data_IF_867290348635
#
_entry.id   IF_867290348635
#
_cell.length_a   1.000
_cell.length_b   1.000
_cell.length_c   1.000
_cell.angle_alpha   90.00
_cell.angle_beta   90.00
_cell.angle_gamma   90.00
#
_symmetry.space_group_name_H-M   'P 1'
#
loop_
_entity.id
_entity.type
_entity.pdbx_description
1 polymer ?
#
# COMPACT_ATOMS: atom_id res chain seq x y z
N UNK A 1 28.71 21.01 -21.70
CA UNK A 1 27.62 21.40 -21.34
C UNK A 1 26.84 21.28 -20.18
N UNK A 2 26.06 19.82 -20.05
CA UNK A 2 24.97 19.45 -19.00
C UNK A 2 25.79 19.00 -17.54
N UNK A 3 27.05 18.73 -17.62
CA UNK A 3 27.56 18.55 -16.39
C UNK A 3 28.43 19.90 -15.30
N UNK A 4 28.54 21.20 -16.35
CA UNK A 4 28.41 22.44 -15.36
C UNK A 4 27.22 22.59 -14.95
N UNK A 5 25.81 22.45 -15.20
CA UNK A 5 24.45 22.64 -14.81
C UNK A 5 24.33 22.09 -13.77
N UNK A 6 24.40 20.70 -13.67
CA UNK A 6 24.46 19.98 -12.38
C UNK A 6 25.23 20.17 -11.51
N UNK A 7 26.70 20.66 -11.83
CA UNK A 7 27.13 21.42 -10.81
C UNK A 7 26.79 22.33 -10.04
N UNK A 8 26.42 23.40 -10.70
CA UNK A 8 25.63 25.18 -10.22
C UNK A 8 24.41 24.50 -9.34
N UNK A 9 23.37 23.35 -9.86
CA UNK A 9 22.79 23.01 -8.95
C UNK A 9 22.27 22.52 -7.84
N UNK A 10 23.18 21.43 -8.03
CA UNK A 10 23.87 20.71 -6.74
C UNK A 10 24.59 21.88 -5.83
N UNK A 11 25.59 22.93 -6.39
CA UNK A 11 26.72 24.07 -5.24
C UNK A 11 24.88 24.69 -4.70
N UNK A 12 23.89 25.45 -5.47
CA UNK A 12 22.69 25.92 -5.26
C UNK A 12 21.95 25.35 -4.16
N UNK A 13 21.38 23.81 -4.29
CA UNK A 13 21.02 23.05 -3.12
C UNK A 13 21.66 22.92 -1.75
N UNK A 14 22.77 23.01 -1.86
CA UNK A 14 23.94 22.64 -0.87
C UNK A 14 23.85 23.87 0.24
N UNK A 15 23.97 25.37 -0.44
CA UNK A 15 23.81 26.60 -0.56
C UNK A 15 22.71 27.02 -0.10
N UNK A 16 21.43 26.42 -0.30
CA UNK A 16 19.98 26.72 0.03
C UNK A 16 20.17 25.77 1.48
N UNK A 17 20.35 24.56 1.49
CA UNK A 17 20.04 23.89 2.80
C UNK A 17 20.96 24.03 4.35
N UNK A 18 22.42 25.26 3.53
CA UNK A 18 23.12 25.45 4.57
C UNK A 18 22.65 27.12 5.36
N UNK A 19 22.30 27.41 4.37
CA UNK A 19 20.84 28.70 4.49
C UNK A 19 20.03 28.23 5.31
N UNK A 20 19.51 27.15 5.81
CA UNK A 20 18.22 26.58 6.71
C UNK A 20 18.49 25.52 7.22
N UNK A 21 19.02 25.96 8.10
CA UNK A 21 19.54 24.75 8.89
C UNK A 21 18.09 23.75 9.08
N UNK A 22 16.49 23.90 9.72
CA UNK A 22 15.61 23.57 9.47
C UNK A 22 15.56 22.41 8.26
N UNK A 23 15.40 23.16 7.67
CA UNK A 23 15.67 22.07 5.86
C UNK A 23 16.42 21.44 5.91
N UNK A 24 17.66 21.44 5.98
CA UNK A 24 18.66 20.70 6.13
C UNK A 24 18.46 19.07 6.87
N UNK A 25 17.69 19.46 8.30
CA UNK A 25 17.75 18.43 9.21
C UNK A 25 16.47 17.60 8.49
N UNK A 26 15.24 18.37 7.82
CA UNK A 26 14.51 17.88 7.27
C UNK A 26 14.60 16.85 6.18
N UNK A 27 15.64 17.26 5.32
CA UNK A 27 16.29 16.17 4.16
C UNK A 27 17.01 15.18 4.35
N UNK A 28 18.17 15.79 5.41
CA UNK A 28 18.65 14.29 6.26
C UNK A 28 17.51 13.25 6.92
N UNK A 29 16.81 14.09 7.41
CA UNK A 29 15.48 13.10 7.80
C UNK A 29 14.71 12.27 7.01
N UNK A 30 14.51 12.93 6.06
CA UNK A 30 13.58 12.22 4.63
C UNK A 30 14.86 11.70 4.26
N UNK A 31 15.91 11.88 3.61
CA UNK A 31 17.30 10.64 2.88
C UNK A 31 17.31 9.56 3.87
N UNK A 32 17.26 9.42 5.00
CA UNK A 32 17.56 8.69 5.85
C UNK A 32 16.34 7.51 5.59
N UNK A 33 15.43 8.00 6.14
CA UNK A 33 13.96 7.21 5.85
C UNK A 33 13.65 7.16 4.79
N UNK A 34 13.80 7.61 3.77
CA UNK A 34 13.87 6.81 2.65
C UNK A 34 14.67 5.63 2.29
N UNK A 35 16.37 5.75 2.67
CA UNK A 35 17.04 4.82 2.51
C UNK A 35 16.42 3.43 3.20
N UNK A 36 15.92 4.18 4.32
CA UNK A 36 15.59 2.61 5.13
C UNK A 36 14.30 1.77 5.11
N UNK A 37 13.26 2.54 3.86
CA UNK A 37 12.10 2.09 3.11
C UNK A 37 12.74 1.09 2.10
N UNK A 38 13.98 1.35 1.11
CA UNK A 38 14.16 0.80 0.40
C UNK A 38 15.20 -0.47 0.87
N UNK A 39 15.67 -0.69 1.56
CA UNK A 39 16.61 -1.31 2.35
C UNK A 39 15.33 -2.34 3.73
N UNK A 40 14.37 -2.11 3.90
CA UNK A 40 13.14 -2.81 3.75
C UNK A 40 12.12 -3.34 2.80
N UNK A 41 11.94 -2.94 1.70
CA UNK A 41 11.67 -3.41 0.29
C UNK A 41 12.43 -3.91 -0.19
N UNK A 42 14.19 -3.76 0.11
CA UNK A 42 14.87 -5.11 -0.46
C UNK A 42 14.70 -6.40 0.52
N UNK A 43 14.75 -6.21 1.72
CA UNK A 43 14.50 -7.07 3.19
C UNK A 43 13.68 -8.32 2.67
N UNK A 44 12.12 -7.36 2.52
CA UNK A 44 10.74 -8.07 2.55
C UNK A 44 10.65 -8.81 1.13
N UNK A 45 11.10 -8.32 -0.52
CA UNK A 45 11.38 -8.86 -1.55
C UNK A 45 12.57 -10.82 -1.45
N UNK A 46 13.54 -10.65 -0.70
CA UNK A 46 14.27 -11.26 -0.21
C UNK A 46 13.69 -12.30 0.53
N UNK A 47 12.38 -12.04 1.99
CA UNK A 47 11.59 -12.88 2.39
C UNK A 47 10.21 -13.26 1.60
N UNK A 48 10.25 -12.77 0.71
CA UNK A 48 8.82 -12.86 -0.43
C UNK A 48 9.12 -13.82 -1.13
N UNK A 49 10.00 -13.72 -1.73
CA UNK A 49 10.93 -14.30 -2.84
C UNK A 49 10.24 -15.86 -2.62
N UNK A 50 9.98 -16.42 -1.44
CA UNK A 50 10.05 -17.98 -1.20
C UNK A 50 9.05 -18.44 -0.20
N UNK A 51 8.74 -17.91 1.29
CA UNK A 51 8.10 -18.04 2.05
C UNK A 51 6.45 -17.58 1.72
N UNK A 52 6.62 -16.15 1.40
CA UNK A 52 5.57 -15.41 1.34
C UNK A 52 3.98 -15.79 0.06
N UNK A 53 4.90 -16.90 -1.04
CA UNK A 53 4.33 -17.40 -2.16
C UNK A 53 3.61 -18.73 -1.73
N UNK A 54 4.45 -19.27 -0.62
CA UNK A 54 4.11 -20.60 -0.27
C UNK A 54 2.65 -20.39 0.99
N UNK A 55 3.08 -19.61 1.86
CA UNK A 55 1.48 -19.08 2.80
C UNK A 55 0.32 -18.44 2.12
N UNK A 56 0.51 -17.59 0.65
CA UNK A 56 -0.18 -17.73 -0.07
C UNK A 56 -1.17 -18.51 -1.03
N UNK A 57 -0.01 -19.56 -1.68
CA UNK A 57 -0.74 -20.79 -1.98
C UNK A 57 -1.37 -21.73 -0.97
N UNK A 58 -0.84 -22.18 0.03
CA UNK A 58 -1.83 -22.38 1.43
C UNK A 58 -3.11 -21.61 1.80
N UNK A 59 -2.99 -19.98 2.14
CA UNK A 59 -4.22 -19.27 2.20
C UNK A 59 -4.99 -19.17 1.36
N UNK A 60 -4.76 -19.36 -0.54
CA UNK A 60 -5.80 -19.86 -1.52
C UNK A 60 -6.11 -21.35 -1.32
N UNK A 61 -5.73 -22.16 -0.48
CA UNK A 61 -6.09 -24.00 -0.28
C UNK A 61 -7.49 -23.96 0.06
N UNK A 62 -7.88 -22.74 0.84
CA UNK A 62 -9.25 -23.01 1.83
C UNK A 62 -10.27 -22.63 0.43
N UNK A 63 -10.81 -23.73 0.13
CA UNK A 63 -12.04 -23.84 -1.03
C UNK A 63 -13.40 -23.13 -0.48
N UNK A 64 -13.67 -22.09 -0.05
CA UNK A 64 -14.51 -21.35 0.80
C UNK A 64 -15.04 -20.17 0.19
N UNK A 65 -14.11 -19.68 -0.51
CA UNK A 65 -14.57 -18.96 -1.89
C UNK A 65 -15.10 -19.18 -3.77
N UNK A 66 -14.86 -20.81 -3.32
CA UNK A 66 -15.83 -21.30 -5.23
C UNK A 66 -16.79 -21.65 -4.49
N UNK A 67 -17.66 -21.34 -3.29
CA UNK A 67 -19.10 -21.83 -3.23
C UNK A 67 -19.39 -20.48 -3.34
N UNK A 68 -18.85 -19.10 -2.88
CA UNK A 68 -19.42 -17.92 -3.22
C UNK A 68 -19.74 -16.83 -5.04
N UNK A 69 -19.12 -17.44 -5.43
CA UNK A 69 -18.68 -16.84 -7.05
C UNK A 69 -18.75 -17.65 -7.87
N UNK A 70 -19.38 -18.76 -7.94
CA UNK A 70 -19.60 -20.02 -8.88
C UNK A 70 -20.50 -21.03 -9.51
N UNK A 71 -22.21 -20.13 -9.29
CA UNK A 71 -23.20 -21.04 -9.31
C UNK A 71 -24.21 -20.06 -9.27
N UNK A 72 -24.38 -19.29 -10.69
CA UNK A 72 -25.89 -19.59 -11.68
C UNK A 72 -25.64 -18.67 -12.92
N UNK A 73 -25.47 -19.51 -13.74
CA UNK A 73 -26.16 -18.96 -15.31
C UNK A 73 -26.96 -18.60 -15.15
N UNK A 74 -27.04 -17.11 -15.81
CA UNK A 74 -28.22 -16.71 -16.19
C UNK A 74 -27.39 -15.69 -17.58
N UNK A 75 -28.05 -15.69 -18.79
CA UNK A 75 -27.40 -14.81 -19.90
C UNK A 75 -28.23 -13.95 -20.38
N UNK A 76 -27.37 -12.27 -20.14
CA UNK A 76 -27.51 -11.61 -21.64
C UNK A 76 -27.35 -9.67 -21.35
N UNK A 77 -27.99 -9.93 -19.85
CA UNK A 77 -27.93 -8.50 -19.23
C UNK A 77 -26.98 -8.35 -17.48
N UNK A 78 -26.69 -9.00 -17.33
CA UNK A 78 -26.25 -9.02 -15.79
C UNK A 78 -25.01 -9.44 -15.58
N UNK A 79 -24.25 -9.38 -17.03
CA UNK A 79 -22.36 -9.73 -17.08
C UNK A 79 -21.90 -8.61 -17.44
N UNK A 80 -22.36 -7.23 -17.35
CA UNK A 80 -21.55 -6.30 -16.68
C UNK A 80 -21.97 -5.98 -15.30
N UNK A 81 -22.55 -5.88 -14.83
CA UNK A 81 -23.18 -5.50 -13.74
C UNK A 81 -22.56 -6.75 -12.55
N UNK A 82 -21.95 -7.94 -12.66
CA UNK A 82 -21.15 -8.88 -12.57
C UNK A 82 -19.87 -8.89 -12.06
N UNK A 83 -19.75 -8.02 -13.73
CA UNK A 83 -18.06 -7.96 -13.67
C UNK A 83 -17.88 -6.44 -12.78
N UNK A 84 -18.53 -5.25 -12.99
CA UNK A 84 -18.94 -4.56 -11.87
C UNK A 84 -18.65 -4.71 -10.73
N UNK A 85 -19.18 -5.67 -10.12
CA UNK A 85 -19.57 -6.28 -8.74
C UNK A 85 -18.10 -7.02 -8.44
N UNK A 86 -17.44 -7.71 -9.37
CA UNK A 86 -16.43 -8.62 -9.19
C UNK A 86 -15.18 -7.39 -9.05
N UNK A 87 -15.08 -6.20 -9.69
CA UNK A 87 -13.75 -5.82 -9.52
C UNK A 87 -13.97 -4.47 -8.09
N UNK A 88 -15.56 -4.52 -7.62
CA UNK A 88 -15.44 -3.48 -6.28
C UNK A 88 -15.75 -4.38 -5.32
N UNK A 89 -15.66 -5.91 -5.65
CA UNK A 89 -15.20 -6.67 -4.57
C UNK A 89 -13.76 -6.96 -4.19
N UNK A 90 -12.81 -7.00 -5.26
CA UNK A 90 -11.56 -7.09 -5.39
C UNK A 90 -11.01 -5.32 -4.86
N UNK A 91 -11.31 -4.34 -5.38
CA UNK A 91 -10.95 -2.56 -4.78
C UNK A 91 -11.69 -3.40 -2.90
N UNK A 92 -12.46 -3.52 -2.25
CA UNK A 92 -12.60 -3.99 -1.02
C UNK A 92 -11.93 -4.74 -0.53
N UNK A 93 -11.77 -6.10 -0.81
CA UNK A 93 -10.49 -6.52 -0.20
C UNK A 93 -8.95 -6.54 -0.39
N UNK A 94 -8.50 -5.14 -1.67
CA UNK A 94 -7.65 -4.19 -1.50
C UNK A 94 -7.46 -3.45 -0.17
N UNK A 95 -8.82 -3.05 0.26
CA UNK A 95 -9.15 -1.85 1.27
C UNK A 95 -8.46 -2.45 2.91
N UNK A 96 -9.33 -3.61 2.86
CA UNK A 96 -9.11 -4.96 3.89
C UNK A 96 -7.81 -4.88 4.47
N UNK A 97 -7.00 -5.56 3.18
CA UNK A 97 -5.85 -5.62 3.28
C UNK A 97 -4.67 -5.19 3.94
N UNK A 98 -5.19 -3.95 3.03
CA UNK A 98 -4.62 -2.48 3.57
C UNK A 98 -4.85 -1.98 5.09
N UNK A 99 -6.16 -2.14 5.75
CA UNK A 99 -6.26 -2.19 6.92
C UNK A 99 -5.58 -3.11 7.63
N UNK A 100 -5.97 -4.28 7.32
CA UNK A 100 -5.33 -5.66 8.40
C UNK A 100 -3.65 -5.10 8.32
N UNK A 101 -2.83 -4.76 6.85
CA UNK A 101 -1.16 -4.96 7.06
C UNK A 101 -1.04 -3.28 7.89
N UNK A 102 -1.52 -2.45 7.56
CA UNK A 102 -1.72 -1.30 7.77
C UNK A 102 -0.36 -0.55 7.11
N UNK A 103 0.27 -1.26 6.12
CA UNK A 103 0.98 -0.61 4.56
C UNK A 103 0.05 -0.91 3.28
N UNK A 104 0.08 -0.11 3.08
CA UNK A 104 -0.35 -0.18 1.39
C UNK A 104 0.77 -0.50 0.53
N UNK A 105 2.17 -0.18 0.84
CA UNK A 105 3.50 -0.35 -0.18
C UNK A 105 3.31 -1.98 0.09
N UNK A 106 2.97 -2.58 1.12
CA UNK A 106 3.27 -4.35 1.36
C UNK A 106 2.01 -5.00 0.65
N UNK A 107 0.80 -4.71 0.37
CA UNK A 107 -0.74 -4.59 -0.27
C UNK A 107 -0.15 -4.24 -1.85
N UNK A 108 -0.03 -3.58 -2.20
CA UNK A 108 0.55 -3.40 -3.83
C UNK A 108 1.78 -4.24 -4.06
N UNK A 109 3.11 -4.61 -3.70
CA UNK A 109 3.79 -5.71 -3.73
C UNK A 109 3.24 -6.99 -3.54
N UNK A 110 2.52 -7.39 -2.99
CA UNK A 110 1.96 -8.61 -3.02
C UNK A 110 0.95 -8.88 -4.22
N UNK A 111 0.16 -7.69 -4.56
CA UNK A 111 -0.34 -7.69 -5.76
C UNK A 111 0.13 -7.59 -7.24
N UNK A 112 1.54 -7.17 -6.93
CA UNK A 112 2.09 -6.92 -7.97
C UNK A 112 3.03 -8.46 -8.70
N UNK A 113 3.25 -8.68 -7.10
CA UNK A 113 4.05 -10.39 -7.51
C UNK A 113 2.90 -11.19 -7.88
N UNK A 114 2.11 -11.46 -7.56
CA UNK A 114 0.87 -12.08 -8.00
C UNK A 114 0.80 -12.10 -9.75
N UNK A 115 0.86 -10.51 -9.95
CA UNK A 115 0.69 -10.37 -11.45
C UNK A 115 1.53 -10.93 -12.19
N UNK A 116 3.31 -10.86 -11.45
CA UNK A 116 4.62 -11.00 -11.97
C UNK A 116 4.10 -12.53 -12.49
N UNK A 117 3.54 -13.07 -11.34
CA UNK A 117 3.63 -14.98 -11.51
C UNK A 117 2.91 -15.22 -12.32
N UNK A 118 1.96 -14.51 -12.86
CA UNK A 118 0.51 -14.58 -13.88
C UNK A 118 -0.33 -15.21 -12.96
N UNK A 119 -0.30 -15.44 -11.61
CA UNK A 119 -1.42 -15.57 -11.01
C UNK A 119 -2.84 -15.08 -10.76
N UNK A 120 -2.69 -13.75 -10.81
CA UNK A 120 -3.67 -12.40 -11.15
C UNK A 120 -3.22 -11.96 -12.33
N UNK A 121 -4.67 -11.97 -13.50
CA UNK A 121 -4.42 -11.04 -14.37
C UNK A 121 -4.60 -9.72 -14.03
N UNK A 122 -4.29 -8.38 -15.23
CA UNK A 122 -4.36 -7.24 -14.94
C UNK A 122 -5.24 -6.46 -14.60
N UNK A 123 -6.37 -6.34 -14.91
CA UNK A 123 -7.63 -5.89 -14.16
C UNK A 123 -8.00 -6.17 -13.11
N UNK A 124 -7.85 -7.37 -12.10
CA UNK A 124 -7.86 -7.58 -10.97
C UNK A 124 -6.79 -7.17 -9.99
N UNK A 125 -5.72 -6.96 -10.54
CA UNK A 125 -4.36 -6.94 -9.71
C UNK A 125 -4.59 -4.95 -9.59
N UNK A 126 -4.76 -4.18 -10.78
CA UNK A 126 -5.63 -3.02 -10.74
C UNK A 126 -6.86 -2.90 -9.76
N UNK A 127 -7.68 -3.53 -9.40
CA UNK A 127 -9.22 -3.23 -8.57
C UNK A 127 -8.03 -3.02 -7.40
N UNK A 128 -7.57 -4.43 -6.89
CA UNK A 128 -6.69 -4.08 -5.82
C UNK A 128 -5.26 -3.42 -5.23
N UNK A 129 -5.19 -2.95 -6.37
CA UNK A 129 -4.16 -1.31 -6.14
C UNK A 129 -4.95 -0.50 -5.98
N UNK A 130 -5.74 -0.55 -6.58
CA UNK A 130 -6.82 1.29 -6.34
C UNK A 130 -7.47 0.70 -5.00
N UNK A 131 -8.07 -0.27 -4.40
CA UNK A 131 -8.39 -1.02 -3.00
C UNK A 131 -7.40 -0.22 -1.89
N UNK A 132 -5.60 -0.47 -2.34
CA UNK A 132 -5.02 -0.63 -1.33
C UNK A 132 -4.44 1.13 -1.13
N UNK A 133 -4.51 1.98 -2.15
CA UNK A 133 -4.51 3.31 -2.31
C UNK A 133 -5.77 3.93 -1.44
N UNK A 134 -7.18 3.49 -1.43
CA UNK A 134 -8.00 4.22 -0.59
C UNK A 134 -7.75 3.36 0.85
N UNK A 135 -7.66 2.04 0.86
CA UNK A 135 -7.18 1.46 2.31
C UNK A 135 -6.49 2.31 3.32
N UNK A 136 -5.28 3.38 2.99
CA UNK A 136 -4.54 4.06 3.84
C UNK A 136 -5.55 5.24 4.46
N UNK A 137 -6.35 5.82 3.51
CA UNK A 137 -6.85 6.86 4.01
C UNK A 137 -8.37 6.29 5.08
N UNK A 138 -8.31 5.08 4.86
CA UNK A 138 -9.20 4.25 5.96
C UNK A 138 -8.83 4.11 7.24
N UNK A 139 -7.49 4.05 7.08
CA UNK A 139 -6.28 3.66 8.47
C UNK A 139 -5.97 4.77 8.80
N UNK A 140 -5.60 5.98 8.14
CA UNK A 140 -5.76 7.24 8.97
C UNK A 140 -7.05 7.30 9.31
N UNK A 141 -7.92 7.29 8.88
CA UNK A 141 -9.31 8.23 9.73
C UNK A 141 -9.37 7.36 10.55
N UNK A 142 -9.53 6.19 10.39
CA UNK A 142 -9.39 5.05 11.93
C UNK A 142 -8.55 5.61 13.26
N UNK A 143 -7.23 5.54 12.84
CA UNK A 143 -6.12 6.08 13.71
C UNK A 143 -6.42 7.60 14.23
N UNK A 144 -6.94 8.54 13.44
CA UNK A 144 -7.18 9.90 13.86
C UNK A 144 -8.28 10.20 14.89
N UNK A 145 -9.75 8.72 14.38
CA UNK A 145 -10.57 9.09 15.86
C UNK A 145 -9.87 8.30 16.82
N UNK A 146 -9.37 6.84 16.92
CA UNK A 146 -8.81 6.39 18.00
C UNK A 146 -7.92 7.35 18.48
N UNK A 147 -7.14 8.41 18.10
CA UNK A 147 -6.25 9.15 18.74
C UNK A 147 -7.33 10.19 19.87
N UNK A 148 -7.93 10.48 18.69
CA UNK A 148 -8.97 12.00 19.30
C UNK A 148 -10.10 11.06 20.78
N UNK A 149 -10.21 9.78 20.54
CA UNK A 149 -11.16 9.62 21.39
C UNK A 149 -9.70 9.18 23.06
N UNK A 150 -8.28 8.47 23.00
CA UNK A 150 -7.77 8.62 23.76
C UNK A 150 -7.45 9.84 24.61
N UNK A 151 -7.11 11.33 23.84
CA UNK A 151 -7.01 12.32 24.42
C UNK A 151 -8.27 12.97 25.05
N UNK A 152 -9.85 12.87 25.15
CA UNK A 152 -10.51 12.89 25.70
C UNK A 152 -10.67 12.01 27.30
N UNK A 153 -9.81 10.84 27.29
CA UNK A 153 -10.08 9.83 28.05
C UNK A 153 -8.41 10.41 29.32
N UNK A 154 -7.57 10.99 28.40
CA UNK A 154 -6.35 11.55 29.62
C UNK A 154 -6.49 12.83 29.40
N UNK A 155 -7.44 13.17 29.55
CA UNK A 155 -7.66 14.36 30.33
C UNK A 155 -7.05 14.94 31.82
N UNK A 156 -6.34 15.34 32.12
CA UNK A 156 -6.05 15.89 33.58
C UNK A 156 -7.36 16.28 34.28
N UNK A 157 -7.64 15.34 34.94
CA UNK A 157 -8.61 15.69 36.42
C UNK A 157 -8.02 17.22 37.17
N UNK A 158 -8.06 18.41 36.30
CA UNK A 158 -7.09 19.46 37.07
C UNK A 158 -7.83 19.67 38.71
N UNK A 159 -7.17 19.71 40.08
CA UNK A 159 -8.05 19.44 40.96
C UNK A 159 -6.96 20.24 41.51
#
# INVERSE_FOLDING_TARGET
MRRHLELLGLFAATALLLARPDLATLAAGLGLFLWGMSHLEEGIKRLSAGTLDRWLHNATRSPAWAIGVGARHRPGAVQFADHAARHVLLVLFGIIATVVMQSSHATLLLTLTALASGQLPYLPALAIAIGANVGTTVTAVLGALAAGAAALVDSPQTN
#
